data_IF_717715615342
#
_entry.id   IF_717715615342
#
_cell.length_a   1.000
_cell.length_b   1.000
_cell.length_c   1.000
_cell.angle_alpha   90.00
_cell.angle_beta   90.00
_cell.angle_gamma   90.00
#
_symmetry.space_group_name_H-M   'P 1'
#
loop_
_entity.id
_entity.type
_entity.pdbx_description
1 polymer ?
#
# COMPACT_ATOMS: atom_id res chain seq x y z
N UNK A 1 3.72 2.51 0.01
CA UNK A 1 3.24 2.63 -1.24
C UNK A 1 1.72 2.98 -0.87
N UNK A 2 0.89 3.79 -1.78
CA UNK A 2 -0.14 3.97 -1.94
C UNK A 2 -1.30 2.63 -3.05
N UNK A 3 -1.77 1.84 -2.88
CA UNK A 3 -2.23 0.95 -3.80
C UNK A 3 -3.45 1.62 -4.43
N UNK A 4 -4.19 2.43 -3.87
CA UNK A 4 -5.27 2.92 -4.08
C UNK A 4 -4.90 4.07 -5.42
N UNK A 5 -6.60 3.70 -6.01
CA UNK A 5 -6.44 5.08 -7.06
C UNK A 5 -7.47 6.15 -7.10
N UNK A 6 -8.53 6.08 -5.79
CA UNK A 6 -9.17 6.98 -5.16
C UNK A 6 -8.62 7.76 -4.57
N UNK A 7 -9.07 9.60 -4.76
CA UNK A 7 -8.88 10.86 -4.38
C UNK A 7 -9.10 10.57 -2.73
N UNK A 8 -8.07 10.68 -1.90
CA UNK A 8 -8.82 10.41 -0.65
C UNK A 8 -8.33 9.09 0.29
N UNK A 9 -8.40 8.68 -1.03
CA UNK A 9 -7.91 6.97 0.10
C UNK A 9 -7.10 6.26 -0.30
N UNK A 10 -6.01 5.89 0.86
CA UNK A 10 -4.74 5.48 0.72
C UNK A 10 -4.68 4.24 1.52
N UNK A 11 -4.00 3.15 0.17
CA UNK A 11 -4.18 1.79 0.70
C UNK A 11 -2.81 1.47 1.01
N UNK A 12 -2.15 1.14 2.01
CA UNK A 12 -0.80 0.71 2.29
C UNK A 12 -0.45 -0.30 2.23
N UNK A 13 0.18 -1.36 1.88
CA UNK A 13 0.57 -2.28 1.71
C UNK A 13 2.31 -2.76 2.46
N UNK A 14 2.45 -2.77 3.66
CA UNK A 14 3.81 -2.90 4.70
C UNK A 14 3.93 -4.02 4.09
N UNK A 15 4.09 -5.30 3.37
CA UNK A 15 4.81 -6.37 2.94
C UNK A 15 5.68 -5.88 1.62
N UNK A 16 5.08 -5.18 0.56
CA UNK A 16 5.23 -4.24 -0.31
C UNK A 16 6.24 -3.19 0.00
N UNK A 17 6.52 -2.53 1.25
CA UNK A 17 7.26 -1.58 1.95
C UNK A 17 8.37 -2.64 2.56
N UNK A 18 8.39 -3.08 2.79
CA UNK A 18 9.22 -4.33 3.44
C UNK A 18 10.10 -5.30 2.57
N UNK A 19 9.60 -5.51 1.33
CA UNK A 19 9.96 -5.76 0.07
C UNK A 19 10.91 -4.73 -0.44
N UNK A 20 10.13 -3.86 -1.05
CA UNK A 20 11.39 -2.60 -1.56
C UNK A 20 12.55 -2.05 -0.43
N UNK A 21 12.50 -1.80 0.76
CA UNK A 21 13.37 -1.75 1.85
C UNK A 21 14.29 -2.88 1.42
N UNK A 22 14.00 -4.16 1.55
CA UNK A 22 14.91 -5.73 1.46
C UNK A 22 15.93 -5.21 0.24
N UNK A 23 15.18 -4.49 -0.88
CA UNK A 23 15.85 -4.34 -2.17
C UNK A 23 17.12 -3.61 -1.87
N UNK A 24 16.69 -2.16 -1.33
CA UNK A 24 18.02 -1.48 -1.25
C UNK A 24 18.61 -1.60 0.17
N UNK A 25 18.32 -2.84 0.56
CA UNK A 25 19.09 -3.12 1.82
C UNK A 25 19.20 -2.45 3.44
N UNK A 26 18.01 -2.16 3.51
CA UNK A 26 17.43 -1.00 4.22
C UNK A 26 16.64 -2.16 5.71
N UNK A 27 17.06 -1.76 6.75
CA UNK A 27 16.35 -2.61 7.23
C UNK A 27 15.25 -1.31 8.06
N UNK A 28 14.08 -2.12 8.31
CA UNK A 28 12.92 -1.89 8.25
C UNK A 28 12.34 -2.61 9.46
N UNK A 29 12.15 -1.86 10.31
CA UNK A 29 11.23 -2.36 11.65
C UNK A 29 9.80 -2.14 11.81
N UNK A 30 9.21 -3.05 10.92
CA UNK A 30 7.67 -2.43 11.03
C UNK A 30 7.02 -3.09 12.45
N UNK A 31 7.33 -2.86 13.32
CA UNK A 31 6.73 -3.39 14.85
C UNK A 31 5.24 -3.02 15.07
N UNK A 32 4.75 -3.88 15.70
CA UNK A 32 3.57 -3.09 16.35
C UNK A 32 3.21 -1.68 16.87
N UNK A 33 4.10 -1.37 17.24
CA UNK A 33 4.01 0.12 17.59
C UNK A 33 3.80 1.42 16.76
N UNK A 34 4.66 1.41 15.59
CA UNK A 34 4.23 1.95 14.55
C UNK A 34 2.89 1.92 13.61
N UNK A 35 2.26 0.25 13.67
CA UNK A 35 0.92 -0.07 13.66
C UNK A 35 0.03 1.05 14.52
N UNK A 36 0.03 0.90 15.28
CA UNK A 36 -0.41 0.98 16.69
C UNK A 36 -0.55 2.51 16.40
N UNK A 37 0.30 3.34 16.36
CA UNK A 37 0.49 5.01 15.86
C UNK A 37 -0.23 5.19 14.63
N UNK A 38 -0.02 4.34 13.33
CA UNK A 38 -1.04 5.13 12.43
C UNK A 38 -2.27 4.89 12.84
N UNK A 39 -2.49 3.81 13.14
CA UNK A 39 -4.51 3.56 13.78
C UNK A 39 -4.91 4.89 14.40
N UNK A 40 -4.01 5.56 15.28
CA UNK A 40 -4.13 6.21 16.13
C UNK A 40 -4.05 7.86 15.44
N UNK A 41 -3.87 7.67 14.33
CA UNK A 41 -3.45 9.21 13.57
C UNK A 41 -4.28 9.75 13.15
N UNK A 42 -4.32 11.26 13.02
CA UNK A 42 -5.52 12.09 13.13
C UNK A 42 -5.42 12.66 11.79
N UNK A 43 -4.31 12.37 10.76
CA UNK A 43 -4.83 13.51 9.60
C UNK A 43 -5.08 12.48 8.72
N UNK A 44 -4.98 11.19 8.50
CA UNK A 44 -5.55 9.84 7.94
C UNK A 44 -6.15 9.02 8.88
N UNK A 45 -7.26 9.27 9.04
CA UNK A 45 -8.24 8.00 9.51
C UNK A 45 -8.00 6.77 9.51
N UNK A 46 -7.38 5.79 10.15
CA UNK A 46 -7.67 4.20 9.94
C UNK A 46 -9.07 3.64 9.44
N UNK A 47 -9.67 3.11 8.34
CA UNK A 47 -10.93 2.78 7.93
C UNK A 47 -10.67 1.12 8.21
N UNK A 48 -9.32 0.26 8.14
CA UNK A 48 -9.08 -1.01 8.08
C UNK A 48 -8.54 -1.59 7.60
N UNK A 49 -8.61 -3.22 7.53
CA UNK A 49 -7.88 -3.93 6.45
C UNK A 49 -8.75 -4.53 5.32
N UNK A 50 -8.58 -3.70 3.98
CA UNK A 50 -9.06 -4.19 2.80
C UNK A 50 -8.18 -5.20 1.71
N UNK A 51 -9.21 -5.62 1.30
CA UNK A 51 -8.56 -6.09 -0.36
C UNK A 51 -8.90 -4.69 -1.49
N UNK A 52 -7.69 -4.30 -2.29
CA UNK A 52 -7.67 -3.21 -2.86
C UNK A 52 -7.01 -3.85 -3.84
N UNK A 53 -7.78 -3.43 -5.26
CA UNK A 53 -7.11 -3.68 -6.84
C UNK A 53 -5.70 -2.22 -6.82
N UNK A 54 -4.16 -3.28 -7.01
CA UNK A 54 -3.32 -2.41 -6.74
C UNK A 54 -3.15 -1.61 -8.14
N UNK A 55 -3.07 -0.39 -7.97
CA UNK A 55 -3.04 0.56 -9.01
C UNK A 55 -1.26 0.86 -9.55
N UNK A 56 -0.71 0.34 -8.57
CA UNK A 56 0.93 0.21 -8.76
C UNK A 56 1.32 -0.89 -9.18
N UNK A 57 0.50 -2.58 -9.19
CA UNK A 57 0.78 -3.38 -10.05
C UNK A 57 0.28 -3.50 -11.30
N UNK A 58 -0.87 -2.92 -11.26
CA UNK A 58 -1.72 -2.74 -12.91
C UNK A 58 -0.78 -1.57 -13.59
N UNK A 59 -0.39 -0.50 -12.85
CA UNK A 59 1.02 -0.27 -13.78
C UNK A 59 2.01 -0.67 -14.27
N UNK A 60 2.45 -1.83 -12.84
CA UNK A 60 3.86 -2.41 -13.20
C UNK A 60 3.65 -3.51 -14.52
N UNK A 61 2.44 -4.26 -14.44
CA UNK A 61 2.06 -4.84 -15.81
C UNK A 61 2.10 -4.46 -17.51
N UNK A 62 1.06 -3.16 -17.29
CA UNK A 62 1.29 -2.11 -18.30
C UNK A 62 2.80 -1.65 -18.83
N UNK A 63 3.82 -1.86 -17.99
CA UNK A 63 5.37 -1.96 -18.82
C UNK A 63 5.41 -2.68 -19.29
N UNK A 64 4.81 -4.08 -19.21
CA UNK A 64 5.75 -5.03 -19.83
C UNK A 64 5.57 -5.78 -21.33
N UNK A 65 6.64 -6.01 -21.60
CA UNK A 65 5.84 -6.30 -23.30
C UNK A 65 4.86 -7.90 -23.24
N UNK A 66 4.43 -7.32 -24.78
CA UNK A 66 3.25 -8.51 -24.49
C UNK A 66 3.60 -9.76 -24.89
N UNK A 67 2.71 -10.65 -23.73
CA UNK A 67 3.49 -12.39 -23.96
C UNK A 67 4.35 -12.21 -22.53
N UNK A 68 5.05 -11.37 -21.78
CA UNK A 68 5.65 -10.91 -20.90
C UNK A 68 4.68 -12.59 -19.36
N UNK A 69 5.64 -13.15 -19.14
CA UNK A 69 5.49 -13.96 -17.63
C UNK A 69 5.16 -13.65 -16.31
N UNK A 70 6.27 -12.57 -16.12
CA UNK A 70 6.49 -11.73 -14.93
C UNK A 70 4.98 -10.67 -14.71
N UNK A 71 4.45 -11.44 -13.55
CA UNK A 71 2.89 -10.92 -12.85
C UNK A 71 3.19 -11.00 -11.37
N UNK A 72 2.41 -9.67 -11.48
CA UNK A 72 2.42 -9.58 -9.94
C UNK A 72 0.90 -9.35 -9.47
N UNK A 73 -0.13 -9.88 -8.15
CA UNK A 73 -1.01 -9.81 -8.13
C UNK A 73 -2.01 -8.47 -8.37
N UNK A 74 -3.13 -8.53 -8.75
CA UNK A 74 -3.75 -7.79 -8.95
C UNK A 74 -4.42 -7.22 -7.93
N UNK A 75 -4.70 -8.21 -6.54
CA UNK A 75 -5.57 -7.37 -5.69
C UNK A 75 -4.46 -7.79 -4.26
N UNK A 76 -4.34 -6.68 -3.21
CA UNK A 76 -3.69 -6.77 -2.81
C UNK A 76 -4.38 -6.43 -1.42
N UNK A 77 -3.83 -7.27 -0.30
CA UNK A 77 -4.73 -6.98 1.34
C UNK A 77 -3.42 -5.70 1.77
N UNK A 78 -4.67 -4.69 1.83
CA UNK A 78 -4.26 -3.14 2.28
C UNK A 78 -4.57 -2.72 3.47
N UNK A 79 -3.91 -1.84 4.47
CA UNK A 79 -4.29 -0.90 5.14
C UNK A 79 -4.92 0.26 4.71
N UNK A 80 -6.21 0.53 4.63
CA UNK A 80 -6.92 1.58 4.19
C UNK A 80 -7.14 2.78 5.11
N UNK A 81 -6.73 3.61 4.93
CA UNK A 81 -6.54 5.18 5.89
C UNK A 81 -7.76 6.37 4.58
N UNK A 82 -8.09 6.93 5.03
CA UNK A 82 -8.97 8.14 4.49
C UNK A 82 -8.46 9.53 5.00
N UNK A 83 -8.16 10.62 4.15
CA UNK A 83 -8.18 12.04 4.44
C UNK A 83 -9.52 12.11 5.25
N UNK A 84 -9.31 13.04 6.46
CA UNK A 84 -10.38 13.05 7.37
C UNK A 84 -11.36 14.89 6.65
N UNK A 85 -12.71 14.43 6.62
CA UNK A 85 -13.16 15.97 6.12
C UNK A 85 -13.21 16.74 6.40
N UNK A 86 -12.87 16.73 7.87
CA UNK A 86 -12.71 17.84 8.67
C UNK A 86 -11.65 18.74 8.43
N UNK A 87 -11.11 19.22 7.41
CA UNK A 87 -10.68 20.51 7.53
C UNK A 87 -10.79 21.98 6.89
#
# INVERSE_FOLDING_TARGET
MNHSSEKGVYAVNFNHIAQVASEYRQSMLLNSDIKNLLKAGRMRKFVGVKTVRSVVNSQFHSTLAVGSTLSKPDVLRCWVFQENSES
#
